data_IF_369608764259
#
_entry.id   IF_369608764259
#
_cell.length_a   1.000
_cell.length_b   1.000
_cell.length_c   1.000
_cell.angle_alpha   90.00
_cell.angle_beta   90.00
_cell.angle_gamma   90.00
#
_symmetry.space_group_name_H-M   'P 1'
#
loop_
_entity.id
_entity.type
_entity.pdbx_description
1 polymer ?
#
# COMPACT_ATOMS: atom_id res chain seq x y z
N UNK A 1 -21.35 13.02 4.22
CA UNK A 1 -20.41 12.68 3.50
C UNK A 1 -18.77 12.62 4.48
N UNK A 2 -18.99 12.91 6.01
CA UNK A 2 -17.80 12.82 6.77
C UNK A 2 -17.08 11.06 6.80
N UNK A 3 -18.11 10.29 6.83
CA UNK A 3 -17.62 9.05 7.47
C UNK A 3 -17.18 8.14 6.63
N UNK A 4 -17.11 8.60 5.10
CA UNK A 4 -15.86 7.67 4.23
C UNK A 4 -14.85 7.79 4.19
N UNK A 5 -14.62 9.05 3.99
CA UNK A 5 -13.10 9.89 4.29
C UNK A 5 -12.22 9.43 5.38
N UNK A 6 -12.92 9.09 6.64
CA UNK A 6 -12.01 8.67 7.60
C UNK A 6 -11.55 7.10 7.62
N UNK A 7 -12.73 6.25 7.20
CA UNK A 7 -12.44 4.79 6.23
C UNK A 7 -11.50 4.64 5.94
N UNK A 8 -11.48 5.44 4.79
CA UNK A 8 -10.59 5.16 3.63
C UNK A 8 -8.88 5.91 3.71
N UNK A 9 -9.36 7.02 5.44
CA UNK A 9 -7.87 7.04 6.00
C UNK A 9 -6.99 5.93 6.71
N UNK A 10 -8.14 5.34 7.82
CA UNK A 10 -7.61 4.16 8.71
C UNK A 10 -7.05 3.37 7.90
N UNK A 11 -8.04 3.07 6.65
CA UNK A 11 -7.54 1.56 5.69
C UNK A 11 -6.33 2.04 5.05
N UNK A 12 -5.97 3.49 4.52
CA UNK A 12 -4.76 3.27 3.75
C UNK A 12 -3.48 3.64 5.27
N UNK A 13 -3.95 3.66 6.41
CA UNK A 13 -2.73 3.59 7.57
C UNK A 13 -2.33 2.13 7.86
N UNK A 14 -3.56 1.35 7.79
CA UNK A 14 -2.86 0.03 8.05
C UNK A 14 -2.23 -0.63 6.37
N UNK A 15 -2.47 0.05 5.62
CA UNK A 15 -2.35 -0.44 4.26
C UNK A 15 -0.82 0.06 3.93
N UNK A 16 -0.16 0.75 4.82
CA UNK A 16 0.96 1.32 5.13
C UNK A 16 2.28 0.37 6.02
N UNK A 17 1.63 -0.51 6.77
CA UNK A 17 2.36 -1.26 7.62
C UNK A 17 2.71 -2.73 6.88
N UNK A 18 4.30 -2.77 7.73
CA UNK A 18 4.54 -4.36 6.85
C UNK A 18 3.49 -5.51 7.02
N UNK A 19 3.37 -6.16 5.72
CA UNK A 19 2.64 -7.71 5.99
C UNK A 19 3.71 -8.73 6.88
N UNK A 20 3.14 -9.34 7.37
CA UNK A 20 3.70 -10.74 8.06
C UNK A 20 3.73 -11.37 7.21
N UNK A 21 4.75 -12.18 6.43
CA UNK A 21 5.05 -13.09 5.33
C UNK A 21 4.49 -14.61 6.24
N UNK A 22 4.14 -14.77 7.55
CA UNK A 22 3.40 -15.60 7.69
C UNK A 22 1.54 -16.55 7.59
N UNK A 23 1.55 -14.53 8.13
CA UNK A 23 -0.10 -14.30 7.79
C UNK A 23 -0.40 -13.42 6.69
N UNK A 24 0.49 -13.91 5.52
CA UNK A 24 0.25 -12.89 4.35
C UNK A 24 -1.51 -13.10 3.84
N UNK A 25 -1.39 -14.50 3.53
CA UNK A 25 -3.18 -14.98 2.84
C UNK A 25 -4.12 -13.86 3.64
N UNK A 26 -4.30 -13.77 5.07
CA UNK A 26 -5.35 -13.28 5.23
C UNK A 26 -5.43 -11.64 5.41
N UNK A 27 -4.32 -11.35 5.38
CA UNK A 27 -3.93 -9.56 4.93
C UNK A 27 -3.99 -9.15 3.98
N UNK A 28 -4.09 -10.11 2.80
CA UNK A 28 -4.33 -9.72 1.79
C UNK A 28 -5.50 -9.56 1.00
N UNK A 29 -7.10 -10.31 1.38
CA UNK A 29 -8.19 -10.89 1.76
C UNK A 29 -8.50 -9.08 1.65
N UNK A 30 -8.61 -8.04 2.80
CA UNK A 30 -9.19 -6.66 3.24
C UNK A 30 -8.56 -5.94 1.75
N UNK A 31 -7.24 -5.99 1.32
CA UNK A 31 -6.55 -4.88 0.20
C UNK A 31 -7.28 -5.09 -1.01
N UNK A 32 -7.31 -6.33 -1.23
CA UNK A 32 -8.30 -6.84 -2.80
C UNK A 32 -9.40 -6.06 -2.67
N UNK A 33 -10.47 -6.53 -1.72
CA UNK A 33 -11.52 -6.08 -1.62
C UNK A 33 -11.57 -4.47 -1.91
N UNK A 34 -11.26 -4.07 -1.12
CA UNK A 34 -10.86 -2.09 -1.17
C UNK A 34 -10.36 -2.05 -2.93
N UNK A 35 -9.36 -2.86 -3.23
CA UNK A 35 -9.15 -2.84 -5.02
C UNK A 35 -10.33 -2.48 -5.73
N UNK A 36 -11.01 -3.71 -5.60
CA UNK A 36 -12.35 -3.88 -6.41
C UNK A 36 -12.82 -2.37 -5.71
N UNK A 37 -13.07 -2.18 -4.65
CA UNK A 37 -13.87 -1.26 -4.18
C UNK A 37 -13.66 0.38 -5.16
N UNK A 38 -12.14 0.27 -4.85
CA UNK A 38 -11.61 1.84 -5.78
C UNK A 38 -12.08 1.82 -6.80
N UNK A 39 -11.69 0.14 -7.85
CA UNK A 39 -12.29 0.57 -9.35
C UNK A 39 -13.36 0.47 -9.93
N UNK A 40 -14.84 -0.59 -9.08
CA UNK A 40 -16.16 -0.09 -9.01
C UNK A 40 -16.82 1.47 -8.90
N UNK A 41 -15.81 2.65 -7.90
CA UNK A 41 -16.26 3.95 -7.87
C UNK A 41 -15.68 4.80 -9.24
N UNK A 42 -14.61 4.36 -10.45
CA UNK A 42 -14.32 4.40 -11.77
C UNK A 42 -13.15 5.14 -11.39
N UNK A 43 -12.45 5.05 -10.84
CA UNK A 43 -10.95 5.31 -10.43
C UNK A 43 -10.20 4.64 -11.36
N UNK A 44 -8.73 5.30 -12.16
CA UNK A 44 -8.23 3.93 -12.69
C UNK A 44 -7.00 3.83 -11.78
N UNK A 45 -6.71 3.66 -10.29
CA UNK A 45 -6.02 3.34 -9.61
C UNK A 45 -5.69 4.21 -8.35
N UNK A 46 -5.11 3.85 -7.65
CA UNK A 46 -4.98 4.34 -6.27
C UNK A 46 -3.01 4.23 -6.06
N UNK A 47 -2.70 5.27 -5.38
CA UNK A 47 -1.54 5.39 -4.28
C UNK A 47 -1.32 4.93 -2.58
N UNK A 48 -0.54 4.37 -2.30
CA UNK A 48 -0.35 4.14 -0.94
C UNK A 48 0.97 4.15 -0.36
N UNK A 49 1.40 4.81 0.83
CA UNK A 49 3.00 4.24 1.13
C UNK A 49 3.55 3.40 1.02
N UNK A 50 4.68 3.36 0.92
CA UNK A 50 5.38 2.14 0.63
C UNK A 50 5.58 1.72 2.03
N UNK A 51 5.63 0.21 2.51
CA UNK A 51 6.24 -0.49 3.77
C UNK A 51 7.40 -0.37 4.17
N UNK A 52 8.45 -0.44 3.07
CA UNK A 52 10.10 -0.71 3.42
C UNK A 52 10.81 1.13 2.77
N UNK A 53 10.12 1.60 2.52
CA UNK A 53 10.62 3.11 1.87
C UNK A 53 10.07 4.29 1.93
N UNK A 54 10.68 5.73 1.86
CA UNK A 54 10.23 6.70 1.98
C UNK A 54 9.00 7.14 0.71
N UNK A 55 8.75 6.01 0.03
CA UNK A 55 7.99 6.32 -1.13
C UNK A 55 7.02 5.81 -1.16
N UNK A 56 6.08 6.05 -2.82
CA UNK A 56 4.88 5.48 -2.41
C UNK A 56 4.02 4.45 -3.46
N UNK A 57 3.48 3.87 -3.07
CA UNK A 57 3.58 2.62 -4.49
C UNK A 57 2.42 2.88 -4.90
N UNK A 58 2.20 2.50 -6.70
CA UNK A 58 0.77 2.76 -7.51
C UNK A 58 0.49 1.63 -7.43
N UNK A 59 -0.90 1.74 -8.07
CA UNK A 59 -1.73 0.59 -7.98
C UNK A 59 -2.10 1.23 -9.60
N UNK A 60 -2.54 0.63 -10.50
CA UNK A 60 -3.08 0.92 -11.17
C UNK A 60 -4.36 -0.38 -12.57
N UNK A 61 -5.41 -0.48 -12.26
CA UNK A 61 -6.43 -1.08 -12.80
C UNK A 61 -6.80 -1.63 -14.08
N UNK A 62 -6.28 -0.88 -15.04
CA UNK A 62 -6.11 -0.65 -16.92
C UNK A 62 -4.62 -0.60 -17.44
N UNK A 63 -3.97 -1.70 -18.01
CA UNK A 63 -3.11 -1.27 -18.26
C UNK A 63 -2.92 -0.79 -19.57
N UNK A 64 -3.85 -1.15 -20.64
CA UNK A 64 -4.05 -0.66 -21.34
C UNK A 64 -3.69 1.00 -21.38
N UNK A 65 -3.99 1.75 -20.58
CA UNK A 65 -3.68 3.20 -20.52
C UNK A 65 -2.27 3.15 -20.01
N UNK A 66 -1.40 2.45 -19.90
CA UNK A 66 -0.22 2.61 -19.44
C UNK A 66 0.66 2.22 -20.70
N UNK A 67 1.41 2.79 -20.80
CA UNK A 67 3.08 2.69 -21.33
C UNK A 67 4.27 2.26 -20.67
N UNK A 68 4.85 1.68 -20.36
CA UNK A 68 6.10 0.48 -20.03
C UNK A 68 7.33 1.48 -20.36
N UNK A 69 7.98 2.51 -20.07
CA UNK A 69 9.02 3.03 -20.57
C UNK A 69 10.26 2.44 -20.43
N UNK A 70 10.74 1.96 -19.10
CA UNK A 70 11.53 1.14 -18.57
C UNK A 70 11.73 0.48 -17.35
N UNK A 71 12.78 -0.37 -17.05
CA UNK A 71 12.50 -1.06 -16.29
C UNK A 71 13.92 -1.48 -15.60
N UNK A 72 14.54 -1.25 -14.22
CA UNK A 72 15.85 -1.53 -13.61
C UNK A 72 15.24 -2.36 -12.24
N UNK A 73 16.58 -3.84 -12.66
CA UNK A 73 16.85 -4.19 -11.61
C UNK A 73 17.65 -4.01 -10.63
N UNK A 74 17.05 -3.98 -9.27
CA UNK A 74 17.99 -3.66 -7.64
C UNK A 74 18.00 -4.46 -7.25
N UNK A 75 19.04 -4.93 -6.84
CA UNK A 75 19.77 -5.78 -5.51
C UNK A 75 19.47 -5.21 -4.02
N UNK A 76 18.72 -5.41 -2.97
CA UNK A 76 18.35 -4.98 -1.97
C UNK A 76 19.93 -4.83 -0.85
N UNK A 77 20.44 -3.80 -0.76
CA UNK A 77 22.12 -3.99 -0.04
C UNK A 77 21.94 -4.04 1.73
N UNK A 78 20.69 -3.71 1.93
CA UNK A 78 20.19 -3.55 3.04
C UNK A 78 18.86 -2.44 3.42
N UNK A 79 18.36 -3.32 4.84
CA UNK A 79 17.20 -2.32 5.33
C UNK A 79 17.32 -1.97 6.66
N UNK A 80 17.02 -0.71 6.76
CA UNK A 80 17.42 0.34 7.90
C UNK A 80 16.18 0.61 8.87
N UNK A 81 16.18 0.06 10.20
CA UNK A 81 15.01 0.40 10.87
C UNK A 81 15.40 1.32 11.53
N UNK A 82 14.46 2.11 12.13
CA UNK A 82 14.65 3.54 13.04
C UNK A 82 13.36 3.02 14.39
N UNK A 83 14.25 3.16 15.80
CA UNK A 83 13.50 2.34 16.86
C UNK A 83 13.61 3.51 17.65
N UNK A 84 12.12 3.74 18.74
CA UNK A 84 12.43 5.10 19.40
C UNK A 84 12.11 4.47 20.68
N UNK A 85 12.62 4.37 22.11
CA UNK A 85 12.21 3.86 23.55
C UNK A 85 10.90 4.51 23.60
N UNK A 86 10.03 3.65 23.54
CA UNK A 86 8.77 3.96 24.81
C UNK A 86 8.69 4.01 25.58
N UNK A 87 8.79 5.90 26.18
CA UNK A 87 8.85 6.11 27.79
C UNK A 87 8.22 5.55 28.92
N UNK A 88 7.31 4.32 28.66
CA UNK A 88 5.74 4.26 29.07
C UNK A 88 5.50 2.99 29.03
N UNK A 89 6.63 2.00 29.35
CA UNK A 89 5.89 0.31 29.41
C UNK A 89 6.75 0.50 30.97
#
# INVERSE_FOLDING_TARGET
MSCRFKFLRALSYELSKPIDPSASDYEYVPTQYLAELIKTLGYDGFIFKSSVGPDNNLVFFDQTKLKAINSRLYQVSSISYEFEELKNF
#
